data_IF_410148463754
#
_entry.id   IF_410148463754
#
_cell.length_a   1.000
_cell.length_b   1.000
_cell.length_c   1.000
_cell.angle_alpha   90.00
_cell.angle_beta   90.00
_cell.angle_gamma   90.00
#
_symmetry.space_group_name_H-M   'P 1'
#
loop_
_entity.id
_entity.type
_entity.pdbx_description
1 polymer ?
#
# COMPACT_ATOMS: atom_id res chain seq x y z
N UNK A 1 11.74 6.97 13.61
CA UNK A 1 12.56 5.76 12.78
C UNK A 1 13.03 6.90 11.45
N UNK A 2 13.54 6.21 9.97
CA UNK A 2 13.58 6.49 8.52
C UNK A 2 13.05 5.39 7.87
N UNK A 3 12.09 5.97 6.85
CA UNK A 3 11.64 4.85 5.79
C UNK A 3 12.83 4.51 5.10
N UNK A 4 12.15 3.18 4.96
CA UNK A 4 13.05 1.83 3.91
C UNK A 4 12.24 1.81 2.44
N UNK A 5 13.39 2.52 1.40
CA UNK A 5 12.90 2.63 0.51
C UNK A 5 13.37 1.12 -0.38
N UNK A 6 12.34 1.07 -1.23
CA UNK A 6 12.42 -0.34 -2.65
C UNK A 6 12.35 0.82 -3.94
N UNK A 7 13.58 1.32 -4.54
CA UNK A 7 13.96 1.84 -5.62
C UNK A 7 13.98 0.86 -7.06
N UNK A 8 12.61 0.76 -7.27
CA UNK A 8 12.54 -0.04 -8.73
C UNK A 8 12.63 0.88 -9.97
N UNK A 9 11.46 1.24 -10.04
CA UNK A 9 11.64 2.32 -11.25
C UNK A 9 12.92 3.69 -10.94
N UNK A 10 13.42 3.90 -10.05
CA UNK A 10 14.42 5.05 -9.51
C UNK A 10 13.84 6.44 -9.46
N UNK A 11 12.40 6.20 -9.41
CA UNK A 11 11.88 7.91 -9.14
C UNK A 11 12.17 8.64 -7.80
N UNK A 12 12.47 7.82 -6.83
CA UNK A 12 13.26 8.49 -5.71
C UNK A 12 14.48 9.31 -5.86
N UNK A 13 15.56 8.92 -6.76
CA UNK A 13 16.87 9.94 -7.11
C UNK A 13 15.91 11.45 -7.61
N UNK A 14 14.93 11.47 -7.87
CA UNK A 14 14.23 11.96 -8.59
C UNK A 14 13.16 13.40 -7.57
N UNK A 15 12.60 12.66 -6.77
CA UNK A 15 11.85 13.19 -5.19
C UNK A 15 12.65 14.18 -4.36
N UNK A 16 14.04 13.33 -4.10
CA UNK A 16 14.92 14.46 -2.78
C UNK A 16 14.37 13.74 -1.96
N UNK A 17 13.28 13.64 -1.20
CA UNK A 17 12.93 13.60 0.58
C UNK A 17 12.82 12.29 0.37
N UNK A 18 12.23 11.73 -0.55
CA UNK A 18 12.39 10.17 -0.47
C UNK A 18 13.66 9.73 -0.60
N UNK A 19 14.63 10.14 -0.81
CA UNK A 19 16.65 10.25 -1.39
C UNK A 19 16.88 10.75 0.15
N UNK A 20 16.81 11.82 0.81
CA UNK A 20 17.16 12.30 2.17
C UNK A 20 17.01 12.02 3.07
N UNK A 21 16.03 11.38 3.20
CA UNK A 21 15.10 11.15 4.59
C UNK A 21 15.56 9.89 4.71
N UNK A 22 14.94 8.72 3.65
CA UNK A 22 15.22 7.13 3.86
C UNK A 22 16.18 7.11 5.07
N UNK A 23 16.23 5.79 5.61
CA UNK A 23 17.22 5.40 6.48
C UNK A 23 18.42 4.12 5.49
N UNK A 24 17.44 3.79 4.68
CA UNK A 24 18.48 3.05 3.51
C UNK A 24 17.08 3.04 2.47
N UNK A 25 18.06 2.96 1.41
CA UNK A 25 17.56 3.03 -0.23
C UNK A 25 18.06 1.10 -0.60
N UNK A 26 17.18 0.49 -1.03
CA UNK A 26 17.27 -0.90 -1.65
C UNK A 26 17.29 -0.58 -3.07
N UNK A 27 18.10 -0.52 -3.98
CA UNK A 27 17.96 -0.72 -5.31
C UNK A 27 18.14 -1.92 -5.89
N UNK A 28 16.45 -1.75 -6.58
CA UNK A 28 16.64 -2.77 -7.84
C UNK A 28 16.08 -2.75 -9.00
N UNK A 29 16.84 -1.80 -9.46
CA UNK A 29 16.22 -1.00 -10.93
C UNK A 29 16.82 -2.40 -11.53
N UNK A 30 17.93 -2.96 -11.61
CA UNK A 30 18.20 -4.02 -12.40
C UNK A 30 17.41 -5.81 -12.39
N UNK A 31 16.46 -5.51 -11.62
CA UNK A 31 15.51 -6.63 -12.04
C UNK A 31 14.55 -6.55 -12.69
N UNK A 32 14.64 -7.56 -13.34
CA UNK A 32 13.59 -7.87 -14.50
C UNK A 32 12.23 -8.43 -14.10
N UNK A 33 11.43 -8.27 -15.06
CA UNK A 33 9.96 -8.76 -14.32
C UNK A 33 9.28 -8.17 -13.35
N UNK A 34 9.69 -6.79 -13.05
CA UNK A 34 8.80 -6.54 -12.02
C UNK A 34 7.88 -4.92 -12.02
N UNK A 35 8.01 -4.46 -13.48
CA UNK A 35 7.02 -3.97 -13.94
C UNK A 35 5.36 -4.07 -13.94
N UNK A 36 4.69 -3.78 -12.91
CA UNK A 36 3.30 -4.59 -12.95
C UNK A 36 3.28 -5.79 -12.68
N UNK A 37 3.48 -6.67 -13.30
CA UNK A 37 3.70 -7.79 -12.74
C UNK A 37 4.89 -8.39 -12.76
N UNK A 38 5.44 -9.40 -11.32
CA UNK A 38 6.06 -10.13 -11.12
C UNK A 38 6.57 -11.38 -11.30
N UNK A 39 7.67 -11.90 -12.19
CA UNK A 39 8.17 -12.94 -12.81
C UNK A 39 8.82 -13.87 -11.61
N UNK A 40 8.49 -14.81 -11.57
CA UNK A 40 8.64 -16.25 -10.81
C UNK A 40 9.90 -16.04 -10.21
N UNK A 41 10.90 -15.99 -10.94
CA UNK A 41 11.84 -16.18 -10.57
C UNK A 41 12.75 -15.16 -9.61
N UNK A 42 12.23 -13.65 -10.24
CA UNK A 42 12.47 -12.38 -9.32
C UNK A 42 11.58 -12.34 -8.14
N UNK A 43 10.12 -13.16 -7.90
CA UNK A 43 9.61 -13.32 -6.71
C UNK A 43 10.45 -13.76 -5.97
N UNK A 44 10.78 -15.32 -6.06
CA UNK A 44 11.44 -16.63 -5.31
C UNK A 44 12.60 -15.46 -4.48
N UNK A 45 13.70 -15.20 -5.32
CA UNK A 45 14.57 -14.34 -5.15
C UNK A 45 14.29 -12.78 -4.34
N UNK A 46 13.46 -11.87 -4.35
CA UNK A 46 13.37 -11.06 -3.68
C UNK A 46 12.47 -11.49 -2.12
N UNK A 47 11.85 -12.69 -2.39
CA UNK A 47 11.12 -13.46 -0.66
C UNK A 47 12.29 -13.89 -0.07
N UNK A 48 13.68 -14.96 -0.94
CA UNK A 48 14.63 -14.99 -0.12
C UNK A 48 15.38 -13.74 0.67
N UNK A 49 15.41 -12.85 0.02
CA UNK A 49 16.60 -11.57 0.26
C UNK A 49 15.54 -10.43 1.12
N UNK A 50 14.06 -10.95 1.13
CA UNK A 50 13.14 -9.87 2.42
C UNK A 50 13.34 -10.75 3.65
N UNK A 51 13.19 -11.89 3.56
CA UNK A 51 13.35 -13.02 4.63
C UNK A 51 14.07 -12.83 5.51
N UNK A 52 16.33 -13.00 4.92
CA UNK A 52 17.11 -12.23 5.53
C UNK A 52 17.50 -10.91 6.00
N UNK A 53 16.55 -9.98 5.26
CA UNK A 53 16.53 -8.48 5.85
C UNK A 53 15.63 -8.40 7.01
N UNK A 54 14.46 -9.34 7.02
CA UNK A 54 14.00 -9.71 8.24
C UNK A 54 14.40 -10.19 9.45
N UNK A 55 15.36 -11.21 9.04
CA UNK A 55 16.08 -11.70 10.28
C UNK A 55 17.37 -10.94 10.94
N UNK A 56 17.83 -10.14 10.07
CA UNK A 56 19.12 -9.39 10.13
C UNK A 56 18.28 -8.24 11.02
N UNK A 57 17.03 -7.93 11.39
CA UNK A 57 16.62 -6.32 11.17
C UNK A 57 16.73 -5.42 10.48
N UNK A 58 17.22 -5.51 9.60
CA UNK A 58 17.27 -4.41 8.27
C UNK A 58 15.96 -3.88 7.73
N UNK A 59 15.16 -4.33 7.80
CA UNK A 59 13.75 -3.84 7.56
C UNK A 59 12.68 -3.04 8.17
N UNK A 60 13.02 -1.59 8.40
CA UNK A 60 11.71 -1.00 9.14
C UNK A 60 10.73 -1.46 9.32
N UNK A 61 10.00 -0.73 9.64
CA UNK A 61 8.19 -1.06 9.69
C UNK A 61 7.32 0.67 9.07
N UNK A 62 8.07 1.45 8.48
CA UNK A 62 7.51 2.27 7.44
C UNK A 62 8.39 1.99 5.83
N UNK A 63 7.63 1.73 4.89
CA UNK A 63 8.25 1.25 3.59
C UNK A 63 7.56 1.86 2.55
N UNK A 64 8.47 2.51 1.46
CA UNK A 64 8.06 3.41 0.45
C UNK A 64 8.72 2.25 -0.84
N UNK A 65 7.31 1.89 -1.70
CA UNK A 65 7.05 0.68 -2.18
C UNK A 65 7.09 1.22 -3.60
N UNK A 66 7.62 2.88 -4.18
CA UNK A 66 8.01 3.24 -5.59
C UNK A 66 6.56 3.44 -6.45
N UNK A 67 6.38 3.30 -7.39
CA UNK A 67 5.03 3.45 -8.11
C UNK A 67 3.64 2.50 -7.77
N UNK A 68 2.73 2.77 -8.23
CA UNK A 68 1.58 1.78 -8.22
C UNK A 68 2.15 0.05 -9.03
N UNK A 69 2.77 0.32 -10.06
CA UNK A 69 2.94 -0.88 -10.89
C UNK A 69 3.96 -1.81 -10.17
N UNK A 70 4.13 -1.42 -8.39
CA UNK A 70 4.88 -2.51 -7.50
C UNK A 70 3.97 -3.25 -6.46
N UNK A 71 2.96 -2.26 -5.93
CA UNK A 71 2.55 -2.25 -5.00
C UNK A 71 2.18 -3.99 -4.58
N UNK A 72 2.46 -5.02 -5.73
CA UNK A 72 2.65 -6.56 -5.27
C UNK A 72 3.36 -6.43 -4.54
N UNK A 73 4.66 -5.58 -3.58
CA UNK A 73 5.54 -6.21 -3.13
C UNK A 73 4.94 -5.67 -1.41
N UNK A 74 4.10 -5.19 -1.49
CA UNK A 74 2.77 -5.54 -0.02
C UNK A 74 2.41 -6.84 0.05
N UNK A 75 2.10 -7.80 -0.78
CA UNK A 75 1.77 -9.21 -0.75
C UNK A 75 3.12 -10.08 0.05
N UNK A 76 4.18 -9.62 -0.44
CA UNK A 76 5.53 -10.09 -0.55
C UNK A 76 6.07 -9.80 1.41
N UNK A 77 5.74 -8.59 1.53
CA UNK A 77 6.32 -7.94 2.90
C UNK A 77 4.97 -8.51 4.21
N UNK A 78 3.83 -9.01 3.54
CA UNK A 78 2.53 -9.25 4.32
C UNK A 78 2.92 -11.15 4.47
N UNK A 79 4.10 -11.96 3.81
CA UNK A 79 4.50 -13.00 3.63
C UNK A 79 5.19 -13.45 4.70
N UNK A 80 6.08 -12.38 5.24
CA UNK A 80 6.95 -12.12 6.74
C UNK A 80 6.34 -12.24 7.92
N UNK A 81 5.23 -11.56 7.64
CA UNK A 81 4.37 -11.50 9.07
C UNK A 81 3.67 -12.75 9.80
N UNK A 82 4.00 -13.05 11.00
CA UNK A 82 3.39 -14.50 11.32
C UNK A 82 2.46 -14.54 12.48
N UNK A 83 2.07 -12.87 12.95
CA UNK A 83 1.04 -12.91 13.75
C UNK A 83 0.02 -12.51 13.29
N UNK A 84 -1.49 -12.86 13.52
CA UNK A 84 -2.71 -12.70 12.75
C UNK A 84 -2.78 -11.41 12.75
N UNK A 85 -3.60 -10.58 11.85
CA UNK A 85 -3.68 -9.22 11.25
C UNK A 85 -4.58 -8.79 10.69
N UNK A 86 -5.34 -7.24 10.70
CA UNK A 86 -6.12 -7.19 9.77
C UNK A 86 -5.40 -5.97 8.96
N UNK A 87 -5.66 -5.75 7.69
CA UNK A 87 -4.98 -5.20 6.86
C UNK A 87 -5.65 -4.06 6.25
N UNK A 88 -5.58 -2.47 6.12
CA UNK A 88 -6.43 -1.72 5.75
C UNK A 88 -5.53 -1.38 4.55
N UNK A 89 -6.33 -1.18 3.37
CA UNK A 89 -6.07 -0.51 2.16
C UNK A 89 -6.23 1.14 1.31
N UNK A 90 -5.60 1.61 1.73
CA UNK A 90 -6.36 2.85 1.06
C UNK A 90 -5.38 3.10 -0.82
N UNK A 91 -6.27 2.93 -1.57
CA UNK A 91 -6.44 2.65 -3.01
C UNK A 91 -7.26 2.85 -4.06
N UNK A 92 -7.25 3.25 -4.86
CA UNK A 92 -8.15 3.89 -5.94
C UNK A 92 -8.24 2.57 -6.99
N UNK A 93 -7.97 1.20 -6.50
CA UNK A 93 -8.20 0.42 -7.18
C UNK A 93 -8.43 -0.92 -6.27
N UNK A 94 -9.34 -1.95 -7.32
CA UNK A 94 -9.51 -3.31 -5.92
C UNK A 94 -8.78 -4.15 -5.57
N UNK A 95 -7.48 -4.10 -6.73
CA UNK A 95 -6.43 -5.15 -6.67
C UNK A 95 -6.63 -5.92 -6.30
N UNK A 96 -7.77 -6.98 -7.00
CA UNK A 96 -8.57 -8.19 -6.92
C UNK A 96 -8.54 -9.12 -8.28
N UNK A 97 -7.92 -8.33 -9.00
CA UNK A 97 -8.13 -8.97 -10.39
C UNK A 97 -7.52 -10.32 -10.56
N UNK A 98 -8.55 -11.67 -11.09
CA UNK A 98 -8.48 -12.69 -11.30
C UNK A 98 -7.09 -12.59 -12.33
N UNK A 99 -6.06 -13.44 -12.59
CA UNK A 99 -5.19 -13.91 -13.05
C UNK A 99 -5.53 -14.10 -14.71
N UNK A 100 -4.79 -13.07 -15.80
CA UNK A 100 -5.67 -12.98 -17.50
C UNK A 100 -5.66 -14.61 -17.74
N UNK A 101 -4.27 -15.32 -18.01
CA UNK A 101 -3.96 -16.60 -17.91
C UNK A 101 -3.14 -17.26 -16.96
N UNK A 102 -1.74 -16.84 -16.62
CA UNK A 102 -1.25 -17.40 -15.59
C UNK A 102 -1.28 -17.41 -14.50
N UNK A 103 -0.73 -17.63 -13.22
CA UNK A 103 -0.78 -17.42 -11.77
C UNK A 103 0.33 -16.73 -11.70
N UNK A 104 0.25 -15.21 -12.54
CA UNK A 104 1.27 -14.20 -11.92
C UNK A 104 0.50 -13.27 -11.44
N UNK A 105 1.97 -13.00 -10.24
CA UNK A 105 1.92 -12.00 -9.55
C UNK A 105 1.29 -10.91 -10.06
N UNK A 106 0.67 -9.73 -9.85
CA UNK A 106 0.05 -8.45 -10.51
C UNK A 106 0.31 -7.24 -9.38
N UNK A 107 0.29 -6.09 -9.39
CA UNK A 107 -0.14 -4.87 -8.79
C UNK A 107 -1.37 -4.86 -8.56
N UNK A 108 -2.42 -5.44 -10.03
CA UNK A 108 -4.06 -5.45 -10.26
C UNK A 108 -4.13 -6.59 -9.21
N UNK A 109 -3.52 -7.68 -8.73
CA UNK A 109 -4.03 -8.84 -8.48
C UNK A 109 -3.66 -9.42 -6.91
N UNK A 110 -2.41 -8.37 -6.11
CA UNK A 110 -2.08 -8.86 -4.81
C UNK A 110 -3.33 -8.70 -4.05
N UNK A 111 -4.04 -8.53 -3.86
CA UNK A 111 -4.88 -8.42 -2.71
C UNK A 111 -5.28 -9.59 -2.83
N UNK A 112 -6.14 -10.16 -3.69
CA UNK A 112 -6.58 -11.33 -3.68
C UNK A 112 -5.63 -12.20 -4.01
N UNK A 113 -4.83 -12.33 -3.77
CA UNK A 113 -3.43 -13.08 -3.90
C UNK A 113 -3.10 -13.14 -2.53
N UNK A 114 -2.94 -12.71 -1.43
CA UNK A 114 -3.06 -12.24 -0.18
C UNK A 114 -3.80 -12.82 0.46
N UNK A 115 -4.96 -12.30 0.34
CA UNK A 115 -6.32 -12.81 0.91
C UNK A 115 -6.41 -14.50 0.73
N UNK A 116 -6.08 -14.91 -0.38
CA UNK A 116 -6.00 -16.66 -0.75
C UNK A 116 -4.78 -16.97 -0.03
N UNK A 117 -4.02 -16.45 0.17
CA UNK A 117 -2.22 -17.64 0.45
C UNK A 117 -2.16 -17.52 1.96
N UNK A 118 -2.57 -16.03 2.54
CA UNK A 118 -2.49 -15.86 4.07
C UNK A 118 -3.10 -15.89 5.20
N UNK A 119 -3.31 -17.12 5.88
CA UNK A 119 -4.31 -17.86 6.98
C UNK A 119 -4.29 -16.99 8.23
N UNK A 120 -3.31 -15.73 8.29
CA UNK A 120 -2.84 -14.67 9.56
C UNK A 120 -3.65 -13.83 9.25
N UNK A 121 -3.93 -13.21 7.62
CA UNK A 121 -4.88 -12.15 7.28
C UNK A 121 -6.10 -12.44 7.72
N UNK A 122 -6.61 -11.81 9.08
CA UNK A 122 -8.10 -12.34 9.29
C UNK A 122 -9.33 -11.38 8.55
N UNK A 123 -8.70 -9.97 7.94
CA UNK A 123 -9.51 -9.27 7.31
C UNK A 123 -8.96 -8.37 6.43
N UNK A 124 -9.56 -7.94 5.69
CA UNK A 124 -8.87 -6.82 4.45
C UNK A 124 -10.03 -5.55 4.14
N UNK A 125 -10.07 -4.77 4.62
CA UNK A 125 -10.85 -3.46 4.13
C UNK A 125 -9.54 -2.47 3.37
N UNK A 126 -10.07 -2.39 1.80
CA UNK A 126 -10.32 -1.79 1.02
C UNK A 126 -11.00 -0.80 1.01
N UNK A 127 -10.54 0.73 0.44
CA UNK A 127 -10.61 1.69 1.23
C UNK A 127 -10.40 3.02 -0.28
N UNK A 128 -11.39 3.49 -1.46
CA UNK A 128 -11.42 4.54 -2.02
C UNK A 128 -11.43 3.86 -3.64
N UNK A 129 -12.00 2.45 -3.78
CA UNK A 129 -12.31 1.99 -5.24
C UNK A 129 -14.01 2.37 -5.44
N UNK A 130 -13.78 3.02 -7.02
CA UNK A 130 -15.37 3.16 -7.17
C UNK A 130 -16.51 2.24 -7.22
N UNK A 131 -17.64 2.58 -7.05
CA UNK A 131 -18.52 1.34 -6.96
C UNK A 131 -18.64 0.38 -7.51
N UNK A 132 -18.60 1.05 -9.47
CA UNK A 132 -18.60 0.13 -10.49
C UNK A 132 -17.33 -0.80 -10.18
N UNK A 133 -16.38 -0.87 -9.87
CA UNK A 133 -15.23 -1.80 -9.93
C UNK A 133 -15.34 -2.87 -8.66
N UNK A 134 -15.85 -2.34 -7.71
CA UNK A 134 -16.15 -3.16 -6.36
C UNK A 134 -17.37 -4.00 -7.16
N UNK A 135 -18.44 -3.93 -7.73
CA UNK A 135 -19.41 -4.41 -8.54
C UNK A 135 -18.77 -6.08 -9.70
N UNK A 136 -17.87 -5.44 -9.89
CA UNK A 136 -17.09 -6.52 -11.03
C UNK A 136 -16.31 -7.07 -10.44
N UNK A 137 -15.76 -6.84 -8.80
CA UNK A 137 -14.51 -8.03 -8.25
C UNK A 137 -15.59 -8.95 -7.57
N UNK A 138 -14.81 -9.96 -7.60
CA UNK A 138 -14.95 -11.44 -6.98
C UNK A 138 -15.29 -11.42 -5.34
N UNK A 139 -16.43 -11.83 -4.72
CA UNK A 139 -16.55 -11.27 -3.35
C UNK A 139 -15.50 -12.58 -2.80
N UNK A 140 -14.84 -11.94 -1.61
CA UNK A 140 -14.58 -12.68 -0.81
C UNK A 140 -15.16 -12.75 0.93
N UNK A 141 -15.26 -13.96 1.90
CA UNK A 141 -15.25 -13.37 2.74
C UNK A 141 -14.91 -12.46 4.01
N UNK A 142 -13.76 -12.25 3.54
CA UNK A 142 -13.16 -11.48 4.32
C UNK A 142 -12.51 -10.49 3.62
N UNK A 143 -12.90 -9.76 2.99
CA UNK A 143 -12.71 -8.65 1.94
C UNK A 143 -13.41 -7.76 2.03
N UNK A 144 -13.76 -6.41 2.43
CA UNK A 144 -14.85 -5.62 2.63
C UNK A 144 -13.58 -4.21 2.09
N UNK A 145 -15.01 -3.69 1.20
CA UNK A 145 -15.01 -2.36 0.69
C UNK A 145 -15.46 -1.16 1.25
N UNK A 146 -14.45 0.37 1.13
CA UNK A 146 -15.21 1.02 1.52
C UNK A 146 -15.39 1.94 0.08
N UNK A 147 -16.17 2.27 -0.58
CA UNK A 147 -16.21 2.95 -1.95
C UNK A 147 -15.84 4.27 -2.06
N UNK A 148 -15.59 5.00 -3.24
CA UNK A 148 -15.02 6.23 -3.56
C UNK A 148 -16.10 7.36 -3.19
N UNK A 149 -17.44 6.74 -4.01
CA UNK A 149 -18.93 7.48 -3.41
C UNK A 149 -19.76 7.45 -2.01
N UNK A 150 -19.06 6.68 -1.35
CA UNK A 150 -19.08 6.05 0.31
C UNK A 150 -18.19 7.89 1.07
N UNK A 151 -17.14 7.80 0.84
CA UNK A 151 -16.08 8.38 1.30
C UNK A 151 -16.45 10.24 0.52
N UNK A 152 -16.96 10.16 -0.96
CA UNK A 152 -17.55 11.54 -0.94
C UNK A 152 -18.73 12.16 -0.74
N UNK A 153 -19.74 11.03 -0.11
CA UNK A 153 -20.77 11.77 0.43
C UNK A 153 -20.49 11.64 1.96
N UNK A 154 -19.68 11.21 2.56
CA UNK A 154 -19.43 11.38 3.80
C UNK A 154 -19.17 10.39 4.82
N UNK A 155 -20.22 8.98 4.10
CA UNK A 155 -20.73 7.87 4.76
C UNK A 155 -19.40 7.06 4.76
N UNK A 156 -18.41 6.76 4.38
CA UNK A 156 -17.05 6.15 4.09
C UNK A 156 -16.58 6.13 5.74
N UNK A 157 -16.77 7.33 6.48
CA UNK A 157 -15.78 7.43 7.72
C UNK A 157 -16.99 6.34 9.17
N UNK A 158 -18.08 5.97 8.20
CA UNK A 158 -18.91 5.33 9.37
C UNK A 158 -18.76 3.96 9.07
N UNK A 159 -18.76 4.01 7.63
CA UNK A 159 -18.57 2.50 7.19
C UNK A 159 -17.03 1.41 7.90
N UNK A 160 -16.02 2.27 7.74
CA UNK A 160 -14.71 1.97 7.94
C UNK A 160 -14.66 1.59 9.69
N UNK A 161 -15.62 2.40 10.49
CA UNK A 161 -15.75 2.31 11.75
C UNK A 161 -16.04 1.02 11.74
N UNK A 162 -17.39 0.57 11.12
CA UNK A 162 -18.25 -0.72 11.25
C UNK A 162 -17.45 -1.48 10.96
N UNK A 163 -16.79 -1.46 10.27
CA UNK A 163 -15.98 -2.72 9.60
C UNK A 163 -14.87 -3.26 10.71
N UNK A 164 -14.57 -1.93 11.28
CA UNK A 164 -13.10 -2.34 12.07
C UNK A 164 -13.58 -3.03 13.33
N UNK A 165 -14.66 -2.61 13.53
CA UNK A 165 -15.42 -2.91 15.32
C UNK A 165 -16.16 -3.76 14.96
N UNK A 166 -16.68 -4.73 13.66
CA UNK A 166 -16.81 -5.91 13.80
C UNK A 166 -15.88 -6.83 13.06
N UNK A 167 -15.09 -6.71 12.47
CA UNK A 167 -14.26 -7.91 11.89
C UNK A 167 -12.85 -8.01 12.17
N UNK A 168 -12.09 -6.15 12.90
CA UNK A 168 -10.83 -6.41 13.02
C UNK A 168 -10.22 -6.57 14.53
N UNK A 169 -11.93 -6.63 15.72
CA UNK A 169 -11.34 -6.73 16.81
C UNK A 169 -9.92 -6.26 17.43
N UNK A 170 -9.20 -6.99 17.54
CA UNK A 170 -8.04 -6.22 18.50
C UNK A 170 -7.21 -7.35 17.66
N UNK A 171 -7.32 -7.62 16.55
CA UNK A 171 -6.17 -7.65 15.78
C UNK A 171 -4.67 -6.33 15.40
N UNK A 172 -3.47 -6.48 15.68
CA UNK A 172 -2.70 -5.62 14.64
C UNK A 172 -3.59 -5.21 13.25
N UNK A 173 -2.95 -3.65 13.33
CA UNK A 173 -3.24 -3.40 11.61
C UNK A 173 -1.66 -3.49 10.70
N UNK A 174 -1.80 -3.90 9.86
CA UNK A 174 -0.89 -3.47 8.61
C UNK A 174 -1.72 -2.99 7.59
N UNK A 175 -1.15 -1.36 7.65
CA UNK A 175 -1.57 -0.40 6.31
C UNK A 175 -0.74 -0.37 5.12
N UNK A 176 -1.57 -0.27 4.02
CA UNK A 176 -0.80 -0.13 3.22
C UNK A 176 -1.47 1.02 1.89
N UNK A 177 -1.15 1.56 1.76
CA UNK A 177 -1.61 3.03 1.17
C UNK A 177 -1.21 3.32 -0.40
N UNK A 178 -1.85 3.19 -1.15
CA UNK A 178 -1.59 3.56 -2.86
C UNK A 178 -2.19 4.85 -3.01
N UNK A 179 -1.03 5.79 -3.26
CA UNK A 179 -1.54 7.36 -3.52
C UNK A 179 -2.35 7.64 -4.89
N UNK A 180 -2.89 6.57 -5.48
CA UNK A 180 -3.83 6.81 -6.84
C UNK A 180 -5.30 7.34 -5.77
N UNK A 181 -5.26 6.49 -4.56
CA UNK A 181 -6.76 7.34 -3.84
C UNK A 181 -6.63 8.86 -3.88
N UNK A 182 -5.72 9.62 -4.01
CA UNK A 182 -5.76 11.08 -3.96
C UNK A 182 -6.10 11.53 -4.99
N UNK A 183 -6.70 12.87 -4.61
CA UNK A 183 -7.16 13.54 -6.19
C UNK A 183 -6.01 14.14 -6.94
N UNK A 184 -5.64 13.90 -8.00
CA UNK A 184 -4.72 14.51 -9.14
C UNK A 184 -4.27 16.13 -8.77
N UNK A 185 -5.20 16.88 -8.12
CA UNK A 185 -4.34 18.07 -7.56
C UNK A 185 -3.95 18.31 -6.24
N UNK A 186 -3.81 16.80 -5.37
CA UNK A 186 -2.75 16.56 -4.33
C UNK A 186 -1.43 15.99 -4.90
N UNK A 187 -1.80 14.64 -5.88
CA UNK A 187 -0.53 13.86 -6.39
C UNK A 187 -1.26 13.81 -7.99
N UNK A 188 -0.61 13.44 -9.17
CA UNK A 188 -0.69 12.87 -9.91
C UNK A 188 0.12 11.99 -10.12
N UNK A 189 -0.11 10.78 -10.03
CA UNK A 189 0.42 9.28 -10.30
C UNK A 189 0.56 8.44 -11.47
N UNK A 190 0.89 7.17 -11.67
CA UNK A 190 1.59 6.71 -13.31
C UNK A 190 -0.24 5.55 -13.02
N UNK A 191 -0.95 5.72 -12.38
CA UNK A 191 -2.17 5.07 -12.92
C UNK A 191 -3.35 6.17 -12.39
N UNK A 192 -5.01 5.63 -12.77
CA UNK A 192 -6.04 6.73 -12.51
C UNK A 192 -6.07 7.07 -11.03
N UNK A 193 -7.00 7.86 -10.66
CA UNK A 193 -7.33 8.76 -9.43
C UNK A 193 -8.75 8.49 -8.72
N UNK A 194 -8.38 8.45 -8.16
CA UNK A 194 -9.47 8.92 -6.95
C UNK A 194 -9.46 10.05 -6.64
N UNK A 195 -10.45 11.11 -5.52
CA UNK A 195 -10.64 12.16 -5.29
C UNK A 195 -10.62 12.69 -4.29
N UNK A 196 -9.58 11.72 -2.96
CA UNK A 196 -8.99 11.94 -1.41
C UNK A 196 -8.19 12.92 -1.24
N UNK A 197 -8.95 13.87 -0.69
CA UNK A 197 -7.20 14.74 -0.18
C UNK A 197 -6.25 14.45 1.30
N UNK A 198 -5.26 14.57 1.01
CA UNK A 198 -4.21 13.76 1.50
C UNK A 198 -4.67 13.96 3.28
N UNK A 199 -5.35 15.42 3.77
CA UNK A 199 -5.53 15.31 5.25
C UNK A 199 -6.82 14.41 5.53
N UNK A 200 -7.68 14.12 4.53
CA UNK A 200 -8.67 13.45 4.42
C UNK A 200 -8.20 11.50 4.88
N UNK A 201 -7.09 11.39 3.57
CA UNK A 201 -6.80 10.05 4.03
C UNK A 201 -6.26 9.91 5.37
N UNK A 202 -5.38 11.15 5.97
CA UNK A 202 -5.04 10.92 7.46
C UNK A 202 -5.82 10.94 8.62
N UNK A 203 -7.08 11.53 8.11
CA UNK A 203 -8.53 11.38 9.16
C UNK A 203 -9.28 9.70 8.87
N UNK A 204 -8.71 9.22 7.57
CA UNK A 204 -9.51 7.97 7.84
C UNK A 204 -8.89 6.47 8.19
N UNK A 205 -7.67 6.98 7.68
CA UNK A 205 -6.21 5.81 8.34
C UNK A 205 -5.87 6.26 9.77
N UNK A 206 -6.43 7.34 10.20
CA UNK A 206 -6.46 7.25 11.96
C UNK A 206 -7.58 6.58 12.67
N UNK A 207 -8.77 6.21 11.90
CA UNK A 207 -9.80 5.74 12.46
C UNK A 207 -9.75 4.54 12.09
N UNK A 208 -8.92 3.94 11.32
CA UNK A 208 -8.10 2.67 10.99
C UNK A 208 -7.56 1.97 12.30
N UNK A 209 -6.48 3.25 12.99
CA UNK A 209 -5.48 2.85 13.55
C UNK A 209 -5.65 2.99 15.10
N UNK A 210 -6.67 3.60 15.25
CA UNK A 210 -7.09 3.82 16.94
C UNK A 210 -7.56 2.45 17.68
N UNK A 211 -6.58 2.62 18.43
CA UNK A 211 -6.65 1.68 19.73
C UNK A 211 -5.90 0.49 19.51
N UNK A 212 -5.43 0.07 18.05
CA UNK A 212 -4.65 -1.23 17.77
C UNK A 212 -3.04 -0.64 17.44
N UNK A 213 -2.45 -2.01 17.80
CA UNK A 213 -0.97 -1.69 17.24
C UNK A 213 -0.90 -1.68 15.46
N UNK A 214 0.05 -1.65 15.39
CA UNK A 214 0.51 -1.17 13.98
C UNK A 214 1.90 -1.73 13.51
N UNK A 215 1.61 -2.76 12.72
CA UNK A 215 2.54 -3.80 12.45
C UNK A 215 3.90 -3.12 11.27
N UNK A 216 3.07 -2.62 10.15
CA UNK A 216 3.63 -1.75 9.57
C UNK A 216 2.82 -0.83 8.73
N UNK A 217 3.86 0.12 7.70
CA UNK A 217 2.92 0.94 6.88
C UNK A 217 3.60 0.87 5.67
N UNK A 218 2.91 0.53 4.48
CA UNK A 218 3.71 1.10 3.19
C UNK A 218 3.00 1.96 2.44
N UNK A 219 3.40 2.53 1.75
CA UNK A 219 3.38 3.98 1.02
C UNK A 219 3.93 3.60 -0.59
N UNK A 220 3.08 3.30 -1.37
CA UNK A 220 2.96 3.12 -2.89
C UNK A 220 2.54 4.35 -3.55
N UNK A 221 2.41 4.25 -4.84
CA UNK A 221 1.81 5.47 -5.82
C UNK A 221 2.35 5.92 -6.72
N UNK A 222 3.88 6.53 -6.37
CA UNK A 222 4.95 7.47 -7.20
C UNK A 222 4.49 8.07 -8.54
N UNK A 223 4.51 8.97 -8.94
CA UNK A 223 4.99 9.45 -10.28
C UNK A 223 5.49 8.41 -11.29
N UNK A 224 5.26 8.21 -12.32
CA UNK A 224 6.53 7.83 -13.11
C UNK A 224 7.90 7.93 -13.00
N UNK A 225 8.72 7.04 -13.14
CA UNK A 225 10.18 7.44 -13.37
C UNK A 225 10.81 8.50 -14.07
N UNK A 226 10.41 9.49 -15.38
CA UNK A 226 10.26 10.41 -15.96
C UNK A 226 9.81 11.34 -15.92
N UNK A 227 8.55 11.54 -14.64
CA UNK A 227 7.95 12.55 -14.18
C UNK A 227 8.81 13.86 -14.45
N UNK A 228 7.63 15.25 -14.74
CA UNK A 228 7.89 16.57 -14.18
C UNK A 228 8.83 16.85 -12.94
N UNK A 229 9.32 17.15 -12.59
CA UNK A 229 10.07 17.61 -11.41
C UNK A 229 9.15 18.72 -10.22
N UNK A 230 7.88 19.33 -10.99
CA UNK A 230 6.95 19.40 -10.00
C UNK A 230 6.32 18.48 -9.72
N UNK A 231 5.93 17.32 -10.57
CA UNK A 231 5.63 16.34 -9.68
C UNK A 231 5.83 15.47 -8.91
N UNK A 232 7.16 15.18 -8.86
CA UNK A 232 8.04 14.73 -8.20
C UNK A 232 8.79 15.32 -6.60
N UNK A 233 8.24 16.64 -6.44
CA UNK A 233 8.12 17.80 -6.07
C UNK A 233 7.13 17.67 -5.21
N UNK A 234 5.46 16.89 -5.61
CA UNK A 234 4.05 16.87 -5.26
C UNK A 234 4.72 15.78 -4.19
N UNK A 235 5.06 14.48 -4.74
CA UNK A 235 5.45 13.37 -4.69
C UNK A 235 5.83 13.04 -3.03
N UNK A 236 7.34 13.97 -2.90
CA UNK A 236 8.16 14.50 -2.17
C UNK A 236 7.33 15.00 -0.78
N UNK A 237 6.65 16.04 -0.86
CA UNK A 237 5.54 16.89 -0.41
C UNK A 237 4.48 16.05 0.84
N UNK A 238 3.89 15.08 -0.23
CA UNK A 238 2.80 14.16 0.16
C UNK A 238 3.40 13.31 1.21
N UNK A 239 5.13 12.44 0.57
CA UNK A 239 5.43 11.71 1.66
C UNK A 239 5.89 11.82 2.98
N UNK A 240 6.17 13.30 2.51
CA UNK A 240 6.86 14.04 4.22
C UNK A 240 5.38 13.82 4.70
N UNK A 241 4.18 14.43 4.54
CA UNK A 241 3.34 14.53 5.60
C UNK A 241 2.72 12.96 6.09
N UNK A 242 2.48 12.64 4.66
CA UNK A 242 2.05 10.49 5.46
C UNK A 242 3.13 10.19 6.53
N UNK A 243 4.19 10.34 5.84
CA UNK A 243 5.44 9.58 7.10
C UNK A 243 5.30 10.71 8.23
N UNK A 244 5.08 11.39 8.30
CA UNK A 244 5.17 12.49 9.22
C UNK A 244 3.85 12.04 10.46
N UNK A 245 2.66 11.91 10.04
CA UNK A 245 1.59 11.38 10.72
C UNK A 245 1.76 9.85 11.36
N UNK A 246 2.50 8.94 10.06
CA UNK A 246 1.72 7.40 10.12
C UNK A 246 3.21 7.01 11.34
N UNK A 247 4.52 7.90 11.65
CA UNK A 247 5.69 7.28 12.10
C UNK A 247 5.62 7.79 13.74
N UNK A 248 4.30 8.47 13.66
CA UNK A 248 4.21 8.50 14.90
C UNK A 248 3.23 7.90 15.82
N UNK A 249 2.75 6.77 14.94
CA UNK A 249 1.48 5.52 15.04
C UNK A 249 2.53 4.17 15.29
N UNK A 250 3.23 4.68 15.02
CA UNK A 250 4.39 2.98 15.01
C UNK A 250 5.60 3.08 16.11
N UNK A 251 5.66 4.18 17.01
CA UNK A 251 6.41 4.53 17.78
C UNK A 251 5.99 4.52 19.37
N UNK A 252 4.54 4.21 19.28
CA UNK A 252 3.34 3.82 20.47
C UNK A 252 3.24 2.68 20.50
#
# INVERSE_FOLDING_TARGET
>A
MKPFCFSLSGIYESEGYAWEQAGKIWDLRELRGTDGYLDPETEQFLEAELGRKKETKELPRIRLLDSGNYHYMSKLLLGLEKEDLFLAVFDHHTDMQPPALLPVLSCGSWIRDAAGAYQNIKGICVIGPPEALVRETEAMEHVWFVTQEELDDGSGAAKIKEVFASHAGTFPVYLSVDKDILSKEELDTNWDQGNVRVDELLSLAKDCLAGRKVLAVDLCGEPSANAPEAECSAASLVNQKLYGALAAKIED
#
